data_IF_063455249814
#
_entry.id   IF_063455249814
#
_cell.length_a   1.000
_cell.length_b   1.000
_cell.length_c   1.000
_cell.angle_alpha   90.00
_cell.angle_beta   90.00
_cell.angle_gamma   90.00
#
_symmetry.space_group_name_H-M   'P 1'
#
loop_
_entity.id
_entity.type
_entity.pdbx_description
1 polymer ?
#
# COMPACT_ATOMS: atom_id res chain seq x y z
N UNK A 1 -11.13 0.21 10.89
CA UNK A 1 -11.57 -1.07 11.50
C UNK A 1 -10.55 -2.38 10.86
N UNK A 2 -10.39 -2.12 9.57
CA UNK A 2 -8.86 -3.25 9.22
C UNK A 2 -7.83 -3.50 9.60
N UNK A 3 -6.98 -2.49 10.05
CA UNK A 3 -5.88 -2.42 11.37
C UNK A 3 -5.96 -3.36 12.38
N UNK A 4 -6.76 -2.87 12.92
CA UNK A 4 -8.27 -3.67 14.03
C UNK A 4 -8.27 -5.03 14.24
N UNK A 5 -8.56 -5.42 12.76
CA UNK A 5 -9.12 -6.72 12.44
C UNK A 5 -7.50 -7.84 12.23
N UNK A 6 -6.83 -6.84 11.76
CA UNK A 6 -5.22 -7.52 11.05
C UNK A 6 -4.86 -7.98 12.95
N UNK A 7 -4.70 -6.82 13.32
CA UNK A 7 -4.00 -7.27 14.74
C UNK A 7 -5.07 -7.94 15.72
N UNK A 8 -6.40 -7.96 16.10
CA UNK A 8 -7.04 -9.27 16.81
C UNK A 8 -6.77 -10.50 15.85
N UNK A 9 -6.47 -10.89 14.66
CA UNK A 9 -6.17 -11.55 13.68
C UNK A 9 -4.71 -12.62 14.39
N UNK A 10 -4.04 -11.52 14.26
CA UNK A 10 -2.48 -12.04 14.82
C UNK A 10 -2.10 -11.92 15.68
N UNK A 11 -3.12 -11.22 16.57
CA UNK A 11 -2.89 -12.11 18.62
C UNK A 11 -3.53 -13.21 18.98
N UNK A 12 -5.19 -13.06 18.05
CA UNK A 12 -5.73 -14.74 18.38
C UNK A 12 -5.25 -15.97 17.91
N UNK A 13 -4.61 -15.92 16.79
CA UNK A 13 -4.06 -17.37 15.94
C UNK A 13 -2.68 -17.03 15.32
N UNK A 14 -2.34 -15.99 15.65
CA UNK A 14 -0.50 -16.34 15.28
C UNK A 14 -0.71 -15.59 13.31
N UNK A 15 0.95 -15.81 13.05
CA UNK A 15 1.36 -15.41 11.58
C UNK A 15 1.33 -16.53 11.08
N UNK A 16 -0.48 -18.00 10.98
CA UNK A 16 -0.40 -19.03 10.57
C UNK A 16 -1.25 -18.70 10.09
N UNK A 17 -1.56 -19.50 8.39
CA UNK A 17 -3.32 -19.65 8.23
C UNK A 17 -3.89 -21.06 9.53
N UNK A 18 -4.81 -20.47 9.45
CA UNK A 18 -6.17 -21.27 9.78
C UNK A 18 -7.47 -21.59 8.89
N UNK A 19 -8.26 -22.59 9.71
CA UNK A 19 -9.56 -22.57 9.17
C UNK A 19 -10.28 -21.95 9.58
N UNK A 20 -11.03 -21.11 8.64
CA UNK A 20 -12.25 -19.73 8.92
C UNK A 20 -11.45 -18.77 7.85
N UNK A 21 -10.58 -18.73 8.41
CA UNK A 21 -9.34 -17.33 6.84
C UNK A 21 -10.37 -17.28 5.78
N UNK A 22 -9.86 -16.62 4.93
CA UNK A 22 -10.14 -16.09 3.01
C UNK A 22 -8.79 -15.80 3.05
N UNK A 23 -8.87 -16.32 1.08
CA UNK A 23 -8.18 -15.84 0.28
C UNK A 23 -8.45 -15.78 -1.09
N UNK A 24 -8.16 -15.24 -1.91
CA UNK A 24 -8.51 -14.57 -3.22
C UNK A 24 -8.12 -15.96 -4.32
N UNK A 25 -9.19 -15.97 -5.05
CA UNK A 25 -8.60 -17.10 -6.08
C UNK A 25 -7.75 -16.85 -6.91
N UNK A 26 -6.54 -17.28 -7.48
CA UNK A 26 -5.88 -16.35 -8.27
C UNK A 26 -6.94 -16.89 -9.96
N UNK A 27 -6.53 -15.86 -10.72
CA UNK A 27 -7.61 -15.64 -12.08
C UNK A 27 -7.28 -16.85 -13.05
N UNK A 28 -6.15 -17.99 -12.42
CA UNK A 28 -5.35 -19.02 -13.15
C UNK A 28 -6.32 -20.16 -13.05
N UNK A 29 -7.06 -19.91 -12.02
CA UNK A 29 -7.38 -21.34 -12.17
C UNK A 29 -9.23 -20.98 -13.07
N UNK A 30 -9.42 -20.64 -13.22
CA UNK A 30 -11.30 -20.14 -14.03
C UNK A 30 -10.36 -20.20 -15.59
N UNK A 31 -9.19 -20.15 -16.02
CA UNK A 31 -9.24 -20.44 -17.40
C UNK A 31 -9.76 -21.48 -18.31
N UNK A 32 -10.78 -22.56 -17.77
CA UNK A 32 -10.80 -23.83 -17.97
C UNK A 32 -12.39 -24.20 -18.18
N UNK A 33 -13.36 -23.05 -18.87
CA UNK A 33 -14.04 -23.07 -19.44
C UNK A 33 -14.56 -21.81 -19.91
N UNK A 34 -14.12 -21.88 -21.60
CA UNK A 34 -14.50 -20.63 -22.50
C UNK A 34 -15.71 -20.26 -22.65
N UNK A 35 -15.65 -18.41 -22.81
CA UNK A 35 -16.24 -18.68 -24.52
C UNK A 35 -15.43 -17.42 -25.23
N UNK A 36 -15.34 -17.96 -26.08
CA UNK A 36 -14.35 -16.81 -27.12
C UNK A 36 -15.12 -15.85 -27.30
N UNK A 37 -14.99 -14.68 -27.44
CA UNK A 37 -15.26 -13.37 -28.13
C UNK A 37 -13.73 -12.47 -28.12
N UNK A 38 -13.50 -12.78 -29.47
CA UNK A 38 -12.07 -12.02 -30.71
C UNK A 38 -12.38 -10.40 -30.34
N UNK A 39 -11.60 -9.91 -29.83
CA UNK A 39 -11.37 -8.13 -30.54
C UNK A 39 -10.09 -7.23 -30.41
N UNK A 40 -9.28 -7.79 -31.55
CA UNK A 40 -7.19 -7.65 -31.89
C UNK A 40 -7.58 -6.07 -31.96
N UNK A 41 -6.72 -5.34 -31.21
CA UNK A 41 -6.21 -3.68 -31.76
C UNK A 41 -4.86 -3.76 -31.10
N UNK A 42 -3.97 -3.67 -31.72
CA UNK A 42 -2.58 -3.49 -31.99
C UNK A 42 -1.67 -2.59 -31.69
N UNK A 43 -0.58 -1.59 -31.32
CA UNK A 43 0.13 -0.91 -30.75
C UNK A 43 0.47 0.82 -31.41
N UNK A 44 0.83 1.13 -30.48
CA UNK A 44 1.34 2.92 -30.48
C UNK A 44 1.80 3.70 -29.29
N UNK A 45 3.02 3.06 -28.67
CA UNK A 45 4.19 4.64 -29.14
C UNK A 45 4.28 5.74 -28.34
N UNK A 46 5.21 5.22 -27.55
CA UNK A 46 5.67 6.62 -26.43
C UNK A 46 5.76 7.72 -27.07
N UNK A 47 5.49 9.09 -26.23
CA UNK A 47 5.75 9.76 -26.30
C UNK A 47 6.12 10.59 -24.83
N UNK A 48 7.36 10.77 -24.53
CA UNK A 48 7.37 11.64 -23.07
C UNK A 48 7.00 13.27 -23.13
N UNK A 49 6.28 14.50 -22.25
CA UNK A 49 7.01 15.52 -22.19
C UNK A 49 6.77 15.59 -20.42
N UNK A 50 7.44 16.03 -19.49
CA UNK A 50 8.00 17.12 -18.98
C UNK A 50 7.29 18.06 -18.37
N UNK A 51 6.98 18.38 -17.26
CA UNK A 51 6.42 19.49 -16.81
C UNK A 51 7.29 20.05 -15.77
N UNK A 52 8.18 21.35 -15.53
CA UNK A 52 8.88 21.68 -14.34
C UNK A 52 7.59 23.38 -14.03
N UNK A 53 7.77 23.42 -13.22
CA UNK A 53 7.23 24.70 -12.72
C UNK A 53 7.96 25.63 -13.07
N UNK A 54 7.60 27.16 -13.08
CA UNK A 54 7.34 28.36 -12.65
C UNK A 54 6.44 29.24 -12.24
N UNK A 55 6.60 30.02 -11.47
CA UNK A 55 5.28 31.61 -10.65
C UNK A 55 4.75 32.60 -11.23
N UNK A 56 4.13 33.32 -10.67
CA UNK A 56 3.55 34.41 -10.80
C UNK A 56 2.59 35.30 -11.80
N UNK A 57 1.90 35.83 -10.86
CA UNK A 57 0.90 37.41 -11.00
C UNK A 57 0.01 37.59 -11.69
N UNK A 58 -1.10 38.27 -11.75
CA UNK A 58 -2.47 38.65 -11.49
C UNK A 58 -2.75 39.67 -12.67
N UNK A 59 -3.87 39.01 -12.93
CA UNK A 59 -5.01 40.70 -13.55
C UNK A 59 -5.98 40.30 -14.67
N UNK A 60 -7.04 40.29 -14.36
CA UNK A 60 -8.12 40.50 -15.65
C UNK A 60 -8.91 40.35 -17.19
N UNK A 61 -9.14 39.67 -18.13
CA UNK A 61 -9.29 39.91 -18.77
C UNK A 61 -9.95 38.63 -19.87
N UNK A 62 -11.57 38.40 -19.29
CA UNK A 62 -12.38 37.19 -19.67
C UNK A 62 -12.54 36.35 -20.95
N UNK A 63 -12.34 35.42 -21.20
CA UNK A 63 -13.16 34.52 -22.25
C UNK A 63 -13.69 33.32 -21.96
N UNK A 64 -14.87 33.20 -22.15
CA UNK A 64 -16.03 32.03 -21.91
C UNK A 64 -15.14 30.98 -22.94
N UNK A 65 -15.09 29.38 -22.28
CA UNK A 65 -14.68 28.14 -23.04
C UNK A 65 -14.80 27.24 -21.62
N UNK A 66 -15.63 26.55 -22.48
CA UNK A 66 -16.59 25.35 -22.01
C UNK A 66 -15.48 24.04 -20.92
N UNK A 67 -16.34 24.17 -19.64
CA UNK A 67 -15.63 23.01 -18.68
C UNK A 67 -16.19 21.77 -19.51
N UNK A 68 -14.96 20.69 -20.02
CA UNK A 68 -15.51 19.72 -20.16
C UNK A 68 -15.23 18.87 -18.94
N UNK A 69 -15.78 18.64 -17.74
CA UNK A 69 -15.57 17.95 -16.64
C UNK A 69 -14.77 16.68 -17.21
N UNK A 70 -13.91 16.52 -16.86
CA UNK A 70 -12.58 15.37 -17.39
C UNK A 70 -12.48 14.69 -15.75
N UNK A 71 -14.07 13.88 -15.97
CA UNK A 71 -14.20 12.65 -14.40
C UNK A 71 -13.13 11.80 -14.50
N UNK A 72 -12.36 11.95 -13.18
CA UNK A 72 -11.46 11.35 -12.78
C UNK A 72 -12.26 10.20 -12.38
N UNK A 73 -12.70 8.93 -12.90
CA UNK A 73 -12.78 7.55 -13.32
C UNK A 73 -11.83 6.86 -12.56
N UNK A 74 -11.78 7.14 -11.11
CA UNK A 74 -11.65 6.49 -9.69
C UNK A 74 -11.30 5.16 -10.08
N UNK A 75 -10.30 4.56 -10.21
CA UNK A 75 -9.83 3.13 -10.88
C UNK A 75 -10.81 2.34 -9.28
N UNK A 76 -12.12 1.66 -9.40
CA UNK A 76 -12.62 0.97 -8.96
C UNK A 76 -12.05 0.06 -9.86
N UNK A 77 -11.00 -1.28 -9.11
CA UNK A 77 -10.70 -2.33 -9.80
C UNK A 77 -11.32 -3.24 -8.91
N UNK A 78 -13.16 -3.70 -9.40
CA UNK A 78 -13.77 -4.79 -9.26
C UNK A 78 -12.95 -5.51 -9.61
N UNK A 79 -12.09 -6.27 -8.09
CA UNK A 79 -11.48 -7.15 -8.35
C UNK A 79 -12.21 -8.47 -8.39
N UNK A 80 -12.44 -8.71 -9.49
CA UNK A 80 -12.99 -9.78 -9.73
C UNK A 80 -12.97 -11.73 -9.53
N UNK A 81 -11.94 -11.46 -8.56
CA UNK A 81 -11.24 -12.67 -8.08
C UNK A 81 -12.51 -13.52 -7.05
N UNK A 82 -13.06 -14.90 -7.00
CA UNK A 82 -13.43 -14.86 -6.11
C UNK A 82 -12.97 -15.23 -4.84
N UNK A 83 -14.06 -14.84 -3.58
CA UNK A 83 -13.45 -15.39 -2.21
C UNK A 83 -13.52 -16.98 -2.30
N UNK A 84 -12.34 -17.32 -1.44
CA UNK A 84 -12.46 -18.67 -1.12
C UNK A 84 -12.25 -19.06 0.61
N UNK A 85 -12.71 -19.63 1.22
CA UNK A 85 -12.80 -20.05 2.61
C UNK A 85 -11.79 -21.18 2.98
N UNK A 86 -10.49 -21.13 3.90
CA UNK A 86 -10.04 -22.09 3.96
C UNK A 86 -10.47 -22.86 5.03
N UNK A 87 -10.58 -24.35 4.84
CA UNK A 87 -11.08 -25.60 4.96
C UNK A 87 -10.09 -26.43 5.28
N UNK A 88 -10.21 -27.25 6.22
CA UNK A 88 -9.20 -28.53 7.10
C UNK A 88 -8.50 -29.36 5.55
N UNK A 89 -9.44 -29.19 4.33
CA UNK A 89 -8.71 -29.96 3.14
C UNK A 89 -7.87 -28.91 2.60
N UNK A 90 -8.22 -27.69 2.36
CA UNK A 90 -7.27 -26.51 1.44
C UNK A 90 -6.23 -26.30 2.08
N UNK A 91 -6.20 -25.74 3.69
CA UNK A 91 -5.18 -25.12 3.97
C UNK A 91 -3.53 -25.31 3.92
N UNK A 92 -3.51 -26.81 2.94
CA UNK A 92 -2.11 -26.56 2.83
C UNK A 92 -1.77 -26.35 1.57
N UNK A 93 -2.64 -25.58 0.74
CA UNK A 93 -2.47 -25.28 -0.71
C UNK A 93 -2.01 -23.52 -0.63
N UNK A 94 -2.25 -22.96 0.82
CA UNK A 94 -2.22 -21.68 0.85
C UNK A 94 -1.40 -21.17 1.67
N UNK A 95 -0.67 -19.70 2.03
CA UNK A 95 0.34 -19.42 2.67
C UNK A 95 -0.51 -18.22 3.94
N UNK A 96 0.07 -17.80 4.57
CA UNK A 96 0.12 -17.18 5.84
C UNK A 96 -0.32 -15.10 4.60
N UNK A 97 0.48 -15.73 3.74
CA UNK A 97 1.07 -14.20 2.41
C UNK A 97 -0.64 -14.62 1.60
N UNK A 98 -1.24 -15.50 1.58
CA UNK A 98 -2.30 -15.50 0.40
C UNK A 98 -3.76 -15.06 1.57
N UNK A 99 -3.39 -15.19 3.09
CA UNK A 99 -4.74 -14.69 3.43
C UNK A 99 -5.18 -13.37 3.41
N UNK A 100 -6.42 -12.78 3.32
CA UNK A 100 -6.83 -11.61 3.28
C UNK A 100 -7.87 -11.26 4.23
N UNK A 101 -8.25 -9.81 4.56
CA UNK A 101 -9.13 -9.33 5.33
C UNK A 101 -10.02 -7.99 4.85
N UNK A 102 -11.45 -8.27 4.82
CA UNK A 102 -11.94 -7.18 4.11
C UNK A 102 -11.98 -6.28 4.71
N UNK A 103 -12.23 -5.36 4.48
CA UNK A 103 -12.79 -3.96 4.16
C UNK A 103 -13.98 -3.81 4.43
N UNK A 104 -14.69 -3.34 5.39
CA UNK A 104 -16.20 -3.80 4.89
C UNK A 104 -17.23 -2.89 4.34
N UNK A 105 -17.62 -3.11 3.61
CA UNK A 105 -18.47 -2.77 2.61
C UNK A 105 -19.73 -3.77 1.92
N UNK A 106 -20.62 -3.02 1.26
CA UNK A 106 -21.92 -3.71 0.95
C UNK A 106 -21.84 -5.25 -0.11
N UNK A 107 -20.53 -5.29 -0.66
CA UNK A 107 -20.48 -6.42 -1.26
C UNK A 107 -19.18 -7.28 -0.48
N UNK A 108 -19.13 -7.56 1.03
CA UNK A 108 -18.26 -8.03 1.44
C UNK A 108 -18.47 -9.25 1.95
N UNK A 109 -17.67 -10.65 1.98
CA UNK A 109 -17.31 -11.96 2.65
C UNK A 109 -16.32 -11.51 4.09
N UNK A 110 -16.87 -12.38 4.96
CA UNK A 110 -16.54 -12.25 5.96
C UNK A 110 -15.67 -13.49 6.71
N UNK A 111 -14.34 -13.21 6.91
CA UNK A 111 -14.00 -14.87 7.35
C UNK A 111 -14.50 -15.43 8.86
N UNK A 112 -14.72 -17.25 8.43
CA UNK A 112 -16.22 -17.39 9.57
C UNK A 112 -15.42 -17.06 11.17
N UNK A 113 -14.05 -17.02 11.29
CA UNK A 113 -13.05 -16.83 12.38
C UNK A 113 -13.36 -15.72 12.73
N UNK A 114 -13.76 -14.39 12.12
CA UNK A 114 -13.70 -12.95 12.42
C UNK A 114 -15.19 -12.40 12.40
N UNK A 115 -16.03 -13.06 11.97
CA UNK A 115 -17.03 -12.69 11.57
C UNK A 115 -17.98 -11.62 12.80
N UNK A 116 -17.80 -12.27 13.78
CA UNK A 116 -18.74 -11.66 15.44
C UNK A 116 -17.61 -10.90 15.69
N UNK A 117 -16.27 -10.76 16.12
CA UNK A 117 -15.67 -9.54 16.07
C UNK A 117 -15.42 -8.13 15.16
N UNK A 118 -16.07 -8.62 13.82
CA UNK A 118 -16.36 -7.52 12.94
C UNK A 118 -17.78 -6.76 12.98
N UNK A 119 -18.75 -7.73 13.60
CA UNK A 119 -19.82 -7.00 13.96
C UNK A 119 -19.82 -6.16 15.29
N UNK A 120 -19.21 -7.02 16.21
CA UNK A 120 -19.09 -6.37 17.42
C UNK A 120 -18.25 -4.64 17.57
N UNK A 121 -17.13 -4.84 16.37
CA UNK A 121 -16.34 -3.93 16.35
C UNK A 121 -17.20 -2.73 15.98
N UNK A 122 -18.02 -2.80 14.52
CA UNK A 122 -18.41 -1.97 14.05
C UNK A 122 -19.54 -1.29 14.71
N UNK A 123 -19.85 -2.43 15.29
CA UNK A 123 -21.21 -1.26 16.26
C UNK A 123 -20.51 -0.56 17.32
N UNK A 124 -19.59 -1.50 18.28
CA UNK A 124 -19.28 -0.06 19.85
C UNK A 124 -18.60 0.97 18.82
N UNK A 125 -17.60 0.64 17.44
CA UNK A 125 -16.72 1.94 17.45
C UNK A 125 -16.92 2.41 16.62
N UNK A 126 -18.32 2.30 15.85
CA UNK A 126 -18.29 3.02 14.69
C UNK A 126 -19.81 3.94 15.19
N UNK A 127 -20.73 2.57 16.03
CA UNK A 127 -22.49 2.44 15.89
C UNK A 127 -23.14 2.13 15.01
N UNK A 128 -22.32 1.51 13.79
CA UNK A 128 -23.11 1.24 13.01
C UNK A 128 -23.44 -0.59 12.60
N UNK A 129 -24.24 -1.14 12.00
CA UNK A 129 -24.86 -2.22 11.97
C UNK A 129 -23.82 -3.02 11.04
N UNK A 130 -23.28 -3.76 10.53
CA UNK A 130 -22.59 -4.34 9.84
C UNK A 130 -22.72 -5.08 8.44
N UNK A 131 -24.65 -5.45 8.90
CA UNK A 131 -25.40 -5.96 8.03
C UNK A 131 -26.20 -4.97 7.11
N UNK A 132 -26.54 -4.06 8.11
CA UNK A 132 -28.02 -3.40 7.29
C UNK A 132 -26.80 -1.43 6.74
N UNK A 133 -26.23 -1.12 7.98
CA UNK A 133 -25.73 0.28 7.15
C UNK A 133 -24.52 0.19 6.04
N UNK A 134 -23.87 -0.76 6.09
CA UNK A 134 -22.89 -0.88 4.80
C UNK A 134 -23.90 -1.41 3.91
N UNK A 135 -24.73 -2.50 3.47
CA UNK A 135 -25.69 -2.57 2.58
C UNK A 135 -26.62 -1.76 2.16
N UNK A 136 -26.95 -0.77 3.43
CA UNK A 136 -27.78 0.09 2.31
C UNK A 136 -27.26 1.54 2.22
N UNK A 137 -26.15 1.99 1.99
CA UNK A 137 -24.83 2.63 1.32
C UNK A 137 -25.12 2.61 -0.31
N UNK A 138 -25.75 1.67 -0.54
CA UNK A 138 -26.05 1.55 -2.50
C UNK A 138 -27.19 1.60 -2.77
N UNK A 139 -28.19 2.01 -2.08
CA UNK A 139 -29.49 2.48 -2.10
C UNK A 139 -30.32 3.51 -1.74
N UNK A 140 -29.95 4.21 -1.13
CA UNK A 140 -30.58 5.42 -0.45
C UNK A 140 -29.86 6.49 -0.65
N UNK A 141 -29.74 6.94 -1.90
CA UNK A 141 -29.28 8.53 -2.23
C UNK A 141 -27.80 9.02 -1.88
N UNK A 142 -26.73 8.14 -1.08
CA UNK A 142 -25.61 7.89 -0.33
C UNK A 142 -24.56 8.75 -1.23
N UNK A 143 -23.67 9.33 -0.79
CA UNK A 143 -23.16 10.29 -1.63
C UNK A 143 -21.66 9.40 -1.81
N UNK A 144 -21.88 7.88 -0.85
CA UNK A 144 -20.82 7.01 -0.86
C UNK A 144 -21.22 6.13 -0.93
N UNK A 145 -20.61 5.10 -1.85
CA UNK A 145 -20.75 3.89 -2.40
C UNK A 145 -19.39 3.02 -1.91
N UNK A 146 -19.78 2.03 -0.83
CA UNK A 146 -18.43 1.21 -0.39
C UNK A 146 -18.72 -0.33 -0.38
N UNK A 147 -18.33 -0.36 -1.67
CA UNK A 147 -18.61 -2.05 -1.85
C UNK A 147 -17.55 -2.65 -1.05
N UNK A 148 -16.75 -2.86 -0.57
CA UNK A 148 -15.88 -3.03 0.35
C UNK A 148 -14.37 -3.91 -0.68
N UNK A 149 -13.65 -4.36 -0.18
CA UNK A 149 -12.35 -4.70 -0.44
C UNK A 149 -11.75 -5.15 0.35
N UNK A 150 -10.77 -6.51 0.26
CA UNK A 150 -9.53 -7.49 0.63
C UNK A 150 -8.47 -7.16 0.54
N UNK A 151 -7.52 -7.03 1.25
CA UNK A 151 -6.09 -6.70 1.41
C UNK A 151 -5.30 -8.21 2.53
N UNK A 152 -4.13 -8.47 1.89
CA UNK A 152 -3.49 -9.41 2.54
C UNK A 152 -3.01 -9.11 3.48
N UNK A 153 -2.84 -9.59 4.85
CA UNK A 153 -2.55 -9.28 6.16
C UNK A 153 -1.37 -9.09 6.34
N UNK A 154 0.18 -10.03 5.42
CA UNK A 154 0.99 -9.99 5.32
C UNK A 154 1.21 -9.85 3.92
N UNK A 155 2.41 -9.05 3.26
CA UNK A 155 2.87 -8.98 2.33
C UNK A 155 4.71 -9.03 2.61
N UNK A 156 4.82 -9.77 1.35
CA UNK A 156 6.94 -10.20 1.21
C UNK A 156 7.03 -9.18 0.62
N UNK A 157 8.35 -8.47 0.86
CA UNK A 157 9.00 -7.76 0.11
C UNK A 157 10.07 -8.58 -0.89
N UNK A 158 10.02 -8.01 -1.97
CA UNK A 158 10.42 -8.97 -3.21
C UNK A 158 12.23 -8.05 -3.48
N UNK A 159 13.08 -8.66 -3.78
CA UNK A 159 14.71 -8.17 -3.95
C UNK A 159 14.96 -7.21 -3.64
N UNK A 160 15.14 -7.61 -2.11
CA UNK A 160 15.75 -7.14 -0.80
C UNK A 160 17.53 -7.20 -0.70
N UNK A 161 17.73 -5.58 -0.97
CA UNK A 161 19.43 -5.65 -1.05
C UNK A 161 19.36 -4.69 -0.04
N UNK A 162 20.47 -4.45 0.75
CA UNK A 162 21.11 -3.09 1.89
C UNK A 162 22.49 -3.04 1.79
N UNK A 163 22.79 -2.37 2.32
CA UNK A 163 24.37 -1.58 2.56
C UNK A 163 24.38 -1.48 4.05
N UNK A 164 25.23 -1.91 4.60
CA UNK A 164 25.44 -1.13 5.91
C UNK A 164 26.60 -0.14 5.67
N UNK A 165 26.79 1.26 6.03
CA UNK A 165 27.18 1.83 5.92
C UNK A 165 28.09 2.54 7.23
N UNK A 166 29.32 2.31 7.21
CA UNK A 166 30.11 2.88 8.33
C UNK A 166 29.53 4.45 8.56
N UNK A 167 29.94 5.20 9.99
CA UNK A 167 30.27 6.48 9.79
C UNK A 167 31.15 7.07 9.10
N UNK A 168 31.93 6.99 9.34
CA UNK A 168 33.44 7.29 8.22
C UNK A 168 32.61 7.64 7.22
N UNK A 169 32.24 6.53 6.72
CA UNK A 169 31.93 6.94 4.55
C UNK A 169 30.51 7.75 4.24
N UNK A 170 29.59 7.62 5.54
CA UNK A 170 28.68 8.21 5.82
C UNK A 170 28.46 9.99 5.51
N UNK A 171 29.87 10.04 6.03
CA UNK A 171 29.90 11.85 5.73
C UNK A 171 30.74 12.35 5.25
N UNK A 172 30.99 11.45 4.09
CA UNK A 172 31.90 11.85 3.11
C UNK A 172 31.05 12.11 1.59
N UNK A 173 30.06 11.78 1.61
CA UNK A 173 29.09 10.72 0.67
C UNK A 173 27.83 10.88 0.32
N UNK A 174 26.89 11.67 -0.64
CA UNK A 174 25.39 11.78 -0.57
C UNK A 174 25.11 9.95 -0.58
N UNK A 175 24.51 9.58 -0.04
CA UNK A 175 24.38 7.53 0.21
C UNK A 175 23.42 6.82 -0.80
N UNK A 176 22.49 7.37 -1.14
CA UNK A 176 21.59 7.42 -2.63
C UNK A 176 21.93 8.25 -3.23
N UNK A 177 21.90 8.12 -4.46
CA UNK A 177 22.26 9.16 -5.96
C UNK A 177 20.54 9.51 -6.46
N UNK A 178 20.05 10.26 -5.98
CA UNK A 178 18.71 10.78 -7.05
C UNK A 178 18.83 10.71 -8.70
N UNK A 179 17.40 10.25 -9.17
CA UNK A 179 17.58 9.92 -10.74
C UNK A 179 17.91 10.96 -11.57
N UNK A 180 18.13 12.19 -11.09
CA UNK A 180 18.88 13.70 -11.45
C UNK A 180 20.42 13.32 -11.52
N UNK A 181 21.09 12.94 -10.42
CA UNK A 181 22.38 12.59 -10.60
C UNK A 181 22.64 11.78 -11.68
N UNK A 182 22.23 10.50 -11.56
CA UNK A 182 22.49 9.13 -12.48
C UNK A 182 22.34 10.01 -13.50
N UNK A 183 21.09 10.95 -14.10
CA UNK A 183 20.88 10.97 -15.29
C UNK A 183 22.41 11.98 -16.24
N UNK A 184 22.65 13.11 -15.18
CA UNK A 184 23.41 13.70 -15.20
C UNK A 184 25.13 13.67 -15.37
N UNK A 185 25.05 12.02 -14.72
CA UNK A 185 26.30 11.56 -14.19
C UNK A 185 27.82 12.39 -13.37
N UNK A 186 26.85 12.92 -12.62
CA UNK A 186 27.48 13.92 -11.73
C UNK A 186 27.85 13.32 -10.45
N UNK A 187 29.35 13.29 -10.50
CA UNK A 187 29.85 13.19 -9.43
C UNK A 187 29.43 13.06 -7.66
N UNK A 188 28.52 12.25 -7.43
CA UNK A 188 27.97 12.60 -6.01
C UNK A 188 29.05 12.46 -4.85
N UNK A 189 30.57 11.86 -5.09
CA UNK A 189 31.09 11.76 -4.15
C UNK A 189 31.72 13.32 -3.45
N UNK A 190 31.57 14.40 -4.11
CA UNK A 190 31.86 15.70 -3.82
C UNK A 190 31.31 16.91 -2.89
N UNK A 191 29.71 16.60 -3.08
CA UNK A 191 28.84 17.15 -2.14
C UNK A 191 29.16 16.99 -0.73
N UNK A 192 30.40 17.31 -0.02
CA UNK A 192 30.22 17.33 1.55
C UNK A 192 29.11 17.96 2.01
N UNK A 193 28.45 17.32 3.13
CA UNK A 193 27.13 18.02 3.79
C UNK A 193 27.79 19.02 4.76
N UNK A 194 27.40 20.34 3.89
CA UNK A 194 27.56 21.76 4.40
C UNK A 194 27.24 22.10 5.94
N UNK A 195 26.56 20.91 6.66
CA UNK A 195 25.85 21.61 7.69
C UNK A 195 26.40 20.50 8.97
N UNK A 196 27.01 21.05 9.94
CA UNK A 196 27.74 20.78 11.33
C UNK A 196 26.54 19.81 11.89
N UNK A 197 25.43 20.11 11.62
CA UNK A 197 24.39 19.39 12.87
C UNK A 197 24.27 17.56 12.10
N UNK A 198 24.61 18.01 10.49
CA UNK A 198 24.37 16.72 10.24
C UNK A 198 25.72 15.88 9.88
N UNK A 199 26.82 16.44 10.25
CA UNK A 199 27.54 15.82 10.63
C UNK A 199 27.85 15.25 11.71
N UNK A 200 27.07 15.89 13.05
CA UNK A 200 27.33 15.54 14.57
C UNK A 200 26.31 14.33 14.24
N UNK A 201 25.48 14.28 13.49
CA UNK A 201 24.52 12.76 14.11
C UNK A 201 25.01 11.56 12.73
N UNK A 202 25.87 11.60 11.79
CA UNK A 202 26.60 10.72 11.21
C UNK A 202 27.84 10.56 11.94
N UNK A 203 28.45 11.49 12.24
CA UNK A 203 29.81 11.14 13.81
C UNK A 203 28.92 9.84 14.45
N UNK A 204 29.15 8.87 14.54
CA UNK A 204 28.53 7.82 15.56
C UNK A 204 27.71 6.86 15.11
N UNK A 205 26.74 6.90 13.88
CA UNK A 205 25.58 6.54 13.90
C UNK A 205 25.69 5.50 12.21
N UNK A 206 25.76 4.32 12.20
CA UNK A 206 25.65 3.25 11.08
C UNK A 206 24.38 4.08 10.30
N UNK A 207 24.73 4.15 8.81
CA UNK A 207 23.59 4.31 7.72
C UNK A 207 23.22 2.70 7.60
N UNK A 208 21.74 2.76 7.00
CA UNK A 208 21.61 1.47 6.28
C UNK A 208 20.69 2.55 4.77
N UNK A 209 21.54 1.82 3.69
CA UNK A 209 20.88 2.26 2.44
C UNK A 209 20.04 0.89 2.07
N UNK A 210 18.69 0.64 1.68
CA UNK A 210 17.52 -0.25 1.52
C UNK A 210 17.11 -0.06 0.39
N UNK A 211 17.02 -1.34 -0.66
CA UNK A 211 16.33 -1.67 -1.78
C UNK A 211 15.20 -2.62 -1.57
N UNK A 212 13.85 -2.30 -1.85
CA UNK A 212 12.84 -3.72 -2.39
C UNK A 212 12.24 -3.26 -3.83
N UNK A 213 11.52 -4.32 -3.56
CA UNK A 213 10.31 -4.09 -4.56
C UNK A 213 9.18 -4.26 -3.44
N UNK A 214 8.09 -4.06 -3.82
CA UNK A 214 6.77 -3.79 -2.99
C UNK A 214 5.70 -3.67 -3.95
N UNK A 215 4.45 -4.87 -3.40
CA UNK A 215 3.22 -5.00 -4.54
C UNK A 215 2.45 -3.44 -4.12
N UNK A 216 1.77 -3.42 -5.22
CA UNK A 216 0.90 -1.64 -4.67
C UNK A 216 0.10 -1.76 -4.32
N UNK A 217 -0.32 -0.39 -3.02
CA UNK A 217 -0.73 -0.51 -1.85
C UNK A 217 -0.34 -0.98 -0.80
N UNK A 218 1.15 -1.17 -0.45
CA UNK A 218 1.88 -1.57 0.31
C UNK A 218 3.05 -0.26 0.46
N UNK A 219 3.12 -0.09 1.97
CA UNK A 219 4.04 0.77 2.60
C UNK A 219 5.46 0.86 3.08
N UNK A 220 6.55 0.65 2.36
CA UNK A 220 7.91 0.55 2.80
C UNK A 220 7.99 0.82 4.07
N UNK A 221 7.60 1.98 5.26
CA UNK A 221 7.44 2.68 6.53
C UNK A 221 7.06 1.53 7.13
N UNK A 222 5.80 0.75 6.68
CA UNK A 222 5.25 -0.39 7.92
C UNK A 222 6.62 -2.14 7.48
N UNK A 223 7.13 -1.85 6.19
CA UNK A 223 8.22 -2.94 6.48
C UNK A 223 9.52 -2.40 7.90
N UNK A 224 9.70 -1.18 7.51
CA UNK A 224 10.89 -0.37 8.12
C UNK A 224 10.60 -0.60 9.63
N UNK A 225 9.29 -0.07 9.99
CA UNK A 225 8.72 -0.26 11.01
C UNK A 225 8.90 -1.80 12.14
N UNK A 226 8.83 -2.26 11.30
CA UNK A 226 8.88 -3.95 11.97
C UNK A 226 10.34 -4.37 12.04
N UNK A 227 11.52 -4.12 11.01
CA UNK A 227 12.20 -4.09 11.56
C UNK A 227 13.06 -3.66 11.97
N UNK A 228 13.04 -1.83 12.42
CA UNK A 228 13.44 -1.07 13.09
C UNK A 228 12.81 -1.38 14.77
N UNK A 229 11.81 -1.73 14.65
CA UNK A 229 10.66 -1.98 15.87
C UNK A 229 10.68 -0.84 17.01
N UNK A 230 10.49 0.21 16.14
CA UNK A 230 10.39 2.00 16.27
C UNK A 230 8.82 2.38 15.68
N UNK A 231 8.55 3.19 16.18
CA UNK A 231 7.16 4.28 15.73
C UNK A 231 7.48 4.86 14.52
N UNK A 232 6.65 4.73 13.71
CA UNK A 232 6.64 5.68 12.38
C UNK A 232 6.47 7.37 12.25
N UNK A 233 6.17 7.42 13.95
CA UNK A 233 6.05 8.96 14.28
C UNK A 233 7.77 9.43 14.02
N UNK A 234 7.34 11.21 13.41
CA UNK A 234 8.22 11.93 12.98
C UNK A 234 9.41 12.31 14.35
N UNK A 235 8.97 12.04 15.44
CA UNK A 235 9.78 11.90 16.78
C UNK A 235 10.64 10.69 17.10
N UNK A 236 9.70 9.87 16.77
CA UNK A 236 10.22 8.53 17.03
C UNK A 236 11.57 8.20 15.92
N UNK A 237 11.26 8.40 14.79
CA UNK A 237 12.36 8.57 13.58
C UNK A 237 13.45 8.94 13.68
N UNK A 238 13.52 10.40 14.39
CA UNK A 238 14.67 10.80 15.00
C UNK A 238 15.47 10.18 16.13
N UNK A 239 16.60 9.63 15.44
CA UNK A 239 17.91 9.57 16.63
C UNK A 239 17.98 10.60 18.13
N UNK A 240 16.99 9.73 19.30
CA UNK A 240 17.64 10.10 20.19
C UNK A 240 18.71 10.86 20.62
N UNK A 241 18.63 12.08 20.64
CA UNK A 241 19.83 12.51 21.56
C UNK A 241 19.81 11.64 22.77
N UNK A 242 21.59 10.55 22.95
CA UNK A 242 21.60 9.67 24.18
C UNK A 242 22.35 10.84 25.38
#
# INVERSE_FOLDING_TARGET
>A
VWNHAVTHRLEAYGPTIVVGDIVLSNSRDDAGKGDNDDEQLGPATTTASSSSDDDTTEDEGGLKGAHSDDDDEGMTRTDNRKVVHITVDNISDYSIYDVVLPLPGSNTEYPENMQQWYKDFTSTALGLSLLDDFKSCTTSGGVFNLPGSYRNILERAEDVEYEVIQPERALDRTLIPTDIDNITKRDYTEEKLTGDKDKAILEGTYSIAFKTTLKSGTYLTMALRELTRQDTSRNSMRISDS
#
